data_IF_106326698512
#
_entry.id   IF_106326698512
#
_cell.length_a   1.000
_cell.length_b   1.000
_cell.length_c   1.000
_cell.angle_alpha   90.00
_cell.angle_beta   90.00
_cell.angle_gamma   90.00
#
_symmetry.space_group_name_H-M   'P 1'
#
loop_
_entity.id
_entity.type
_entity.pdbx_description
1 polymer ?
#
# COMPACT_ATOMS: atom_id res chain seq x y z
N UNK A 1 6.51 -14.89 22.25
CA UNK A 1 5.10 -14.00 22.75
C UNK A 1 4.31 -14.93 23.01
N UNK A 2 3.55 -14.93 23.67
CA UNK A 2 2.39 -15.89 23.38
C UNK A 2 1.20 -15.46 23.02
N UNK A 3 1.21 -14.09 22.65
CA UNK A 3 0.22 -13.66 21.99
C UNK A 3 -0.26 -13.68 20.53
N UNK A 4 0.60 -13.74 19.64
CA UNK A 4 0.13 -13.65 18.26
C UNK A 4 -0.01 -15.26 17.86
N UNK A 5 0.11 -16.24 18.53
CA UNK A 5 -0.36 -18.07 18.10
C UNK A 5 -1.80 -17.99 18.59
N UNK A 6 -2.02 -16.80 19.61
CA UNK A 6 -3.11 -17.05 20.93
C UNK A 6 -3.81 -16.45 19.64
N UNK A 7 -3.51 -15.42 18.70
CA UNK A 7 -4.64 -15.01 18.18
C UNK A 7 -4.95 -15.51 16.32
N UNK A 8 -4.34 -16.47 16.07
CA UNK A 8 -4.01 -16.99 14.76
C UNK A 8 -4.69 -18.51 14.89
N UNK A 9 -4.04 -19.15 15.81
CA UNK A 9 -4.52 -20.72 16.25
C UNK A 9 -5.98 -21.41 15.78
N UNK A 10 -7.19 -20.62 16.08
CA UNK A 10 -8.72 -20.30 16.00
C UNK A 10 -8.43 -20.52 14.29
N UNK A 11 -8.02 -19.87 13.54
CA UNK A 11 -7.61 -20.28 11.67
C UNK A 11 -7.16 -21.43 11.18
N UNK A 12 -6.13 -22.30 12.44
CA UNK A 12 -5.34 -23.28 12.48
C UNK A 12 -6.15 -24.36 12.61
N UNK A 13 -7.00 -24.24 14.12
CA UNK A 13 -7.98 -25.14 14.34
C UNK A 13 -8.98 -25.78 13.25
N UNK A 14 -9.33 -24.26 12.63
CA UNK A 14 -10.71 -24.53 11.70
C UNK A 14 -10.25 -24.52 10.57
N UNK A 15 -9.18 -25.16 9.97
CA UNK A 15 -8.70 -25.54 8.78
C UNK A 15 -8.33 -24.97 7.74
N UNK A 16 -8.21 -23.53 7.85
CA UNK A 16 -8.06 -22.73 6.99
C UNK A 16 -6.51 -22.19 6.88
N UNK A 17 -5.58 -22.44 7.48
CA UNK A 17 -4.26 -22.47 7.36
C UNK A 17 -3.61 -23.31 8.02
N UNK A 18 -2.41 -24.37 7.52
CA UNK A 18 -1.75 -25.34 8.15
C UNK A 18 -0.62 -24.82 9.28
N UNK A 19 -0.03 -23.98 9.41
CA UNK A 19 0.43 -23.20 10.80
C UNK A 19 -0.22 -21.50 11.04
N UNK A 20 0.22 -21.45 12.19
CA UNK A 20 -0.28 -20.02 12.75
C UNK A 20 0.94 -19.07 11.90
N UNK A 21 1.98 -19.38 11.60
CA UNK A 21 2.79 -18.15 10.84
C UNK A 21 2.50 -18.18 9.54
N UNK A 22 1.94 -19.38 8.51
CA UNK A 22 1.07 -18.87 7.44
C UNK A 22 0.05 -18.45 7.53
N UNK A 23 -0.51 -18.07 8.70
CA UNK A 23 -2.21 -17.71 8.53
C UNK A 23 -1.57 -16.22 8.82
N UNK A 24 -0.73 -15.72 9.64
CA UNK A 24 -0.27 -13.97 9.84
C UNK A 24 0.41 -14.01 8.74
N UNK A 25 1.22 -14.52 7.97
CA UNK A 25 1.83 -13.96 6.68
C UNK A 25 0.64 -13.68 5.63
N UNK A 26 -0.20 -14.43 5.25
CA UNK A 26 -1.37 -14.30 4.46
C UNK A 26 -2.13 -13.26 4.90
N UNK A 27 -2.51 -12.94 6.52
CA UNK A 27 -3.12 -11.93 7.11
C UNK A 27 -2.52 -10.41 6.32
N UNK A 28 -1.34 -10.56 6.15
CA UNK A 28 -0.29 -9.40 6.55
C UNK A 28 -0.02 -8.93 4.88
N UNK A 29 0.06 -10.25 4.12
CA UNK A 29 -0.06 -9.72 2.40
C UNK A 29 -1.51 -9.25 2.04
N UNK A 30 -2.62 -10.10 2.66
CA UNK A 30 -3.65 -8.98 2.46
C UNK A 30 -4.00 -7.94 2.67
N UNK A 31 -3.36 -7.85 3.58
CA UNK A 31 -3.60 -6.25 4.44
C UNK A 31 -2.76 -5.12 3.64
N UNK A 32 -1.56 -5.84 3.02
CA UNK A 32 -0.38 -4.99 2.52
C UNK A 32 -1.36 -4.76 0.88
N UNK A 33 -1.68 -5.53 0.35
CA UNK A 33 -2.70 -5.38 -1.00
C UNK A 33 -3.50 -4.16 -1.06
N UNK A 34 -4.34 -4.47 0.26
CA UNK A 34 -5.80 -3.41 0.76
C UNK A 34 -5.21 -1.97 0.74
N UNK A 35 -3.91 -1.89 1.47
CA UNK A 35 -3.37 -0.73 1.14
C UNK A 35 -3.08 -0.08 -0.17
N UNK A 36 -2.21 -0.86 -0.66
CA UNK A 36 -1.60 -0.82 -2.28
C UNK A 36 -2.84 -0.23 -3.09
N UNK A 37 -4.43 -0.86 -3.36
CA UNK A 37 -5.09 -0.51 -3.92
C UNK A 37 -5.87 0.17 -3.90
N UNK A 38 -6.03 0.81 -2.52
CA UNK A 38 -6.26 2.04 -1.82
C UNK A 38 -5.71 3.13 -2.02
N UNK A 39 -4.40 3.36 -2.49
CA UNK A 39 -3.86 4.23 -2.76
C UNK A 39 -3.41 4.36 -4.34
N UNK A 40 -3.62 3.56 -4.77
CA UNK A 40 -3.63 3.15 -6.64
C UNK A 40 -5.05 3.58 -6.96
N UNK A 41 -5.82 3.61 -6.21
CA UNK A 41 -7.25 4.25 -6.89
C UNK A 41 -7.30 5.20 -6.83
N UNK A 42 -7.10 6.12 -5.55
CA UNK A 42 -6.60 7.70 -5.49
C UNK A 42 -5.76 8.12 -6.72
N UNK A 43 -4.46 7.64 -6.29
CA UNK A 43 -3.44 8.13 -7.95
C UNK A 43 -4.00 8.17 -8.97
N UNK A 44 -5.14 6.62 -9.30
CA UNK A 44 -5.64 7.04 -10.92
C UNK A 44 -6.84 7.94 -10.62
N UNK A 45 -7.57 8.54 -9.93
CA UNK A 45 -8.55 9.45 -9.98
C UNK A 45 -7.92 11.02 -10.47
N UNK A 46 -6.22 11.43 -9.38
CA UNK A 46 -5.49 12.87 -9.83
C UNK A 46 -5.25 12.17 -11.63
N UNK A 47 -4.64 10.85 -11.56
CA UNK A 47 -3.90 11.04 -13.68
C UNK A 47 -5.62 10.91 -14.04
N UNK A 48 -6.49 10.82 -14.02
CA UNK A 48 -7.83 11.24 -14.64
C UNK A 48 -7.75 12.59 -14.79
N UNK A 49 -7.88 12.84 -13.33
CA UNK A 49 -8.50 14.64 -13.48
C UNK A 49 -7.72 15.51 -14.26
N UNK A 50 -5.84 15.51 -13.83
CA UNK A 50 -5.32 15.84 -14.91
C UNK A 50 -4.88 14.95 -16.16
N UNK A 51 -5.22 14.30 -16.58
CA UNK A 51 -4.76 13.89 -17.80
C UNK A 51 -3.33 13.55 -18.19
N UNK A 52 -2.75 13.26 -17.06
CA UNK A 52 -1.06 13.10 -17.16
C UNK A 52 -0.66 12.39 -15.64
N UNK A 53 0.40 12.02 -15.85
CA UNK A 53 1.22 10.96 -14.39
C UNK A 53 1.48 12.10 -13.98
N UNK A 54 1.86 11.07 -12.72
CA UNK A 54 2.48 12.41 -11.38
C UNK A 54 3.87 13.11 -11.64
N UNK A 55 4.79 12.23 -12.65
CA UNK A 55 5.65 13.21 -13.12
C UNK A 55 5.63 14.29 -13.94
N UNK A 56 4.84 13.90 -14.74
CA UNK A 56 4.12 14.83 -16.06
C UNK A 56 3.83 16.26 -15.23
N UNK A 57 2.82 15.96 -14.15
CA UNK A 57 1.97 16.76 -13.72
C UNK A 57 3.04 17.78 -12.66
N UNK A 58 3.74 17.50 -12.00
CA UNK A 58 5.50 17.68 -11.29
C UNK A 58 5.62 18.81 -12.79
N UNK A 59 6.27 18.32 -13.26
CA UNK A 59 6.68 19.05 -14.68
C UNK A 59 5.69 19.75 -15.47
N UNK A 60 4.68 20.00 -15.09
CA UNK A 60 3.72 21.03 -15.39
C UNK A 60 3.59 22.24 -14.59
N UNK A 61 3.91 22.28 -13.26
CA UNK A 61 3.71 22.88 -12.15
C UNK A 61 5.36 23.98 -12.04
N UNK A 62 5.99 23.73 -12.66
CA UNK A 62 7.24 24.68 -12.61
C UNK A 62 7.06 25.96 -13.03
N UNK A 63 7.21 26.83 -11.72
CA UNK A 63 7.71 28.19 -11.67
C UNK A 63 5.60 28.24 -12.18
N UNK A 64 4.39 27.80 -12.18
CA UNK A 64 3.03 27.95 -11.95
C UNK A 64 2.40 27.69 -11.16
N UNK A 65 2.85 27.18 -10.12
CA UNK A 65 1.84 26.40 -9.11
C UNK A 65 0.79 27.52 -8.53
N UNK A 66 0.13 27.17 -7.90
CA UNK A 66 -0.77 28.03 -6.98
C UNK A 66 -1.00 26.90 -6.02
N UNK A 67 -1.18 27.77 -4.59
CA UNK A 67 -1.33 26.91 -3.71
C UNK A 67 -2.06 26.02 -3.49
N UNK A 68 -3.27 25.98 -4.17
CA UNK A 68 -4.40 24.54 -4.48
C UNK A 68 -3.42 23.68 -4.94
N UNK A 69 -2.47 24.23 -6.06
CA UNK A 69 -1.89 23.41 -6.93
C UNK A 69 -0.91 22.42 -6.26
N UNK A 70 -0.25 23.08 -5.29
CA UNK A 70 0.74 22.36 -4.46
C UNK A 70 0.27 21.54 -3.41
N UNK A 71 -1.27 21.91 -2.41
CA UNK A 71 -1.40 20.81 -1.95
C UNK A 71 -1.96 19.87 -2.23
N UNK A 72 -2.46 19.75 -3.54
CA UNK A 72 -3.14 18.44 -4.45
C UNK A 72 -1.63 17.46 -5.02
N UNK A 73 -0.40 18.43 -5.49
CA UNK A 73 0.78 17.96 -5.52
C UNK A 73 1.46 16.97 -4.22
N UNK A 74 1.42 17.92 -3.27
CA UNK A 74 1.62 16.89 -1.73
C UNK A 74 1.30 15.96 -1.83
N UNK A 75 -0.46 15.84 -1.84
CA UNK A 75 -1.16 14.56 -1.56
C UNK A 75 -0.55 13.53 -2.45
N UNK A 76 -0.91 13.86 -3.87
CA UNK A 76 -0.33 12.79 -4.94
C UNK A 76 0.90 12.28 -4.93
N UNK A 77 2.10 13.12 -4.54
CA UNK A 77 3.20 12.85 -3.41
C UNK A 77 2.93 11.64 -2.67
N UNK A 78 2.44 11.84 -1.77
CA UNK A 78 2.68 10.76 -0.79
C UNK A 78 1.92 9.82 -0.75
N UNK A 79 0.75 9.22 -1.60
CA UNK A 79 0.14 8.63 -2.36
C UNK A 79 1.13 7.55 -3.28
N UNK A 80 1.81 8.06 -3.87
CA UNK A 80 2.65 7.80 -5.15
C UNK A 80 3.97 6.66 -4.16
N UNK A 81 4.62 7.44 -2.79
CA UNK A 81 5.23 7.08 -2.20
C UNK A 81 4.99 6.22 -1.55
N UNK A 82 3.95 6.07 -0.86
CA UNK A 82 3.08 5.18 -0.19
C UNK A 82 3.17 3.82 -0.82
N UNK A 83 2.39 3.96 -2.23
CA UNK A 83 2.53 2.66 -2.80
C UNK A 83 3.94 2.22 -2.72
N UNK A 84 4.60 2.73 -3.38
CA UNK A 84 6.23 2.18 -2.95
C UNK A 84 6.76 1.48 -1.70
N UNK A 85 6.34 2.40 -0.88
CA UNK A 85 6.89 1.76 0.73
C UNK A 85 6.23 0.17 0.99
N UNK A 86 4.83 0.53 0.16
CA UNK A 86 3.93 -0.94 0.71
C UNK A 86 4.18 -1.99 0.06
N UNK A 87 5.45 -1.70 -1.37
CA UNK A 87 5.57 -2.52 -2.46
C UNK A 87 6.68 -2.98 -2.18
N UNK A 88 7.86 -2.57 -0.86
CA UNK A 88 9.07 -3.30 -0.52
C UNK A 88 8.53 -3.77 0.72
N UNK A 89 7.48 -3.30 1.57
CA UNK A 89 7.44 -3.92 2.80
C UNK A 89 6.62 -5.80 2.15
N UNK A 90 6.02 -5.43 1.13
CA UNK A 90 5.58 -6.86 0.54
C UNK A 90 6.43 -7.47 0.12
N UNK A 91 7.16 -7.37 -0.47
CA UNK A 91 8.57 -8.43 -1.00
C UNK A 91 9.50 -8.74 0.11
N UNK A 92 9.50 -8.36 1.19
CA UNK A 92 10.25 -8.45 2.46
C UNK A 92 9.44 -9.32 2.93
N UNK A 93 8.20 -9.55 3.30
CA UNK A 93 7.27 -10.20 3.97
C UNK A 93 7.28 -11.88 2.92
N UNK A 94 7.28 -11.53 1.38
CA UNK A 94 7.31 -12.57 1.10
C UNK A 94 8.34 -13.57 0.70
N UNK A 95 9.73 -12.95 0.94
CA UNK A 95 10.40 -13.50 1.39
C UNK A 95 10.78 -14.18 2.46
N UNK A 96 10.39 -13.72 3.38
CA UNK A 96 10.11 -14.50 4.48
C UNK A 96 9.80 -16.38 4.43
N UNK A 97 10.73 -17.19 5.34
CA UNK A 97 10.78 -18.50 5.14
C UNK A 97 9.47 -19.12 5.80
N UNK A 98 8.34 -18.48 5.95
CA UNK A 98 7.62 -19.14 6.44
C UNK A 98 6.20 -19.41 5.33
#
# INVERSE_FOLDING_TARGET
>A
SQTIPLLTEPLVRAGFYPTTEQALKHIILDYIDRRIAWAQTKVRRLEKKHGQSFADYTRSLTGRATIADEDEWMEWESLVDMVESWRQVKVEVQRSNV
#
